data_IF_175996778900
#
_entry.id   IF_175996778900
#
_cell.length_a   1.000
_cell.length_b   1.000
_cell.length_c   1.000
_cell.angle_alpha   90.00
_cell.angle_beta   90.00
_cell.angle_gamma   90.00
#
_symmetry.space_group_name_H-M   'P 1'
#
loop_
_entity.id
_entity.type
_entity.pdbx_description
1 polymer ?
#
# COMPACT_ATOMS: atom_id res chain seq x y z
N UNK A 1 -11.33 -20.37 7.77
CA UNK A 1 -10.91 -19.10 7.63
C UNK A 1 -9.64 -18.50 8.51
N UNK A 2 -8.74 -18.01 7.66
CA UNK A 2 -7.39 -17.70 8.73
C UNK A 2 -7.44 -16.35 9.13
N UNK A 3 -6.98 -15.95 10.06
CA UNK A 3 -7.33 -14.32 10.67
C UNK A 3 -5.53 -14.11 10.90
N UNK A 4 -4.91 -13.03 10.44
CA UNK A 4 -3.54 -12.70 10.66
C UNK A 4 -3.17 -11.05 11.07
N UNK A 5 -2.56 -10.65 11.91
CA UNK A 5 -2.87 -9.26 12.52
C UNK A 5 -1.67 -8.49 11.68
N UNK A 6 -2.31 -7.65 10.89
CA UNK A 6 -1.52 -6.91 9.87
C UNK A 6 -0.66 -5.61 10.78
N UNK A 7 -0.19 -5.84 12.09
CA UNK A 7 0.92 -5.09 12.47
C UNK A 7 1.97 -6.06 13.19
N UNK A 8 2.21 -6.98 13.42
CA UNK A 8 2.86 -7.90 14.13
C UNK A 8 3.10 -9.23 13.39
N UNK A 9 1.83 -9.50 12.52
CA UNK A 9 2.12 -10.78 11.21
C UNK A 9 1.43 -12.01 12.30
N UNK A 10 1.28 -11.99 13.34
CA UNK A 10 1.00 -13.23 14.27
C UNK A 10 -0.45 -13.86 13.58
N UNK A 11 -0.40 -15.04 13.14
CA UNK A 11 -1.43 -16.20 12.97
C UNK A 11 -2.97 -15.92 14.37
N UNK A 12 -3.77 -15.46 14.50
CA UNK A 12 -4.94 -15.18 15.54
C UNK A 12 -5.77 -16.86 15.38
N UNK A 13 -5.56 -17.33 16.54
CA UNK A 13 -5.95 -18.66 16.54
C UNK A 13 -7.44 -18.28 17.34
N UNK A 14 -8.47 -18.54 16.32
CA UNK A 14 -9.97 -18.06 16.83
C UNK A 14 -10.68 -18.97 17.73
N UNK A 15 -10.00 -18.63 18.87
CA UNK A 15 -11.33 -19.38 20.03
C UNK A 15 -12.07 -18.45 20.82
N UNK A 16 -11.18 -16.63 20.91
CA UNK A 16 -12.05 -15.81 21.34
C UNK A 16 -12.27 -14.86 20.13
N UNK A 17 -14.02 -14.70 19.68
CA UNK A 17 -14.28 -13.18 18.96
C UNK A 17 -13.97 -11.99 19.83
N UNK A 18 -12.28 -11.70 19.47
CA UNK A 18 -11.52 -10.99 19.69
C UNK A 18 -11.36 -9.93 18.47
N UNK A 19 -12.02 -8.32 18.60
CA UNK A 19 -11.96 -7.05 17.93
C UNK A 19 -10.45 -7.05 17.40
N UNK A 20 -9.96 -7.76 18.48
CA UNK A 20 -7.96 -7.28 18.78
C UNK A 20 -7.16 -8.29 18.38
N UNK A 21 -5.72 -8.02 18.50
CA UNK A 21 -5.04 -9.13 18.29
C UNK A 21 -4.06 -8.98 19.57
N UNK A 22 -4.50 -10.82 20.10
CA UNK A 22 -3.89 -11.13 21.40
C UNK A 22 -2.11 -10.57 21.51
N UNK A 23 -1.62 -10.59 21.18
CA UNK A 23 -0.08 -10.27 21.29
C UNK A 23 0.07 -8.66 21.00
N UNK A 24 -0.40 -7.77 20.33
CA UNK A 24 0.37 -6.64 20.19
C UNK A 24 -1.17 -5.53 20.67
N UNK A 25 -2.55 -5.97 20.44
CA UNK A 25 -3.44 -5.03 20.63
C UNK A 25 -3.71 -4.32 19.46
N UNK A 26 -3.77 -4.85 18.59
CA UNK A 26 -4.10 -4.49 17.17
C UNK A 26 -5.54 -4.73 16.84
N UNK A 27 -6.61 -3.73 16.10
CA UNK A 27 -7.36 -3.67 15.59
C UNK A 27 -7.27 -4.28 14.11
N UNK A 28 -6.16 -4.19 13.65
CA UNK A 28 -5.97 -3.86 12.26
C UNK A 28 -5.83 -5.62 12.24
N UNK A 29 -6.91 -6.00 11.58
CA UNK A 29 -6.85 -7.93 11.29
C UNK A 29 -7.38 -7.77 9.74
N UNK A 30 -6.88 -8.75 9.37
CA UNK A 30 -7.32 -9.46 8.07
C UNK A 30 -7.71 -10.96 8.17
N UNK A 31 -8.65 -11.36 7.64
CA UNK A 31 -9.40 -12.45 8.06
C UNK A 31 -9.98 -12.85 6.47
N UNK A 32 -9.25 -13.97 5.97
CA UNK A 32 -9.76 -15.11 5.01
C UNK A 32 -9.55 -16.15 4.36
N UNK A 33 -10.59 -16.78 3.61
CA UNK A 33 -10.57 -18.42 3.81
C UNK A 33 -9.25 -18.83 3.17
N UNK A 34 -8.75 -18.11 2.05
CA UNK A 34 -7.51 -18.34 1.24
C UNK A 34 -6.25 -17.53 1.54
N UNK A 35 -6.22 -16.93 2.59
CA UNK A 35 -4.94 -16.66 3.32
C UNK A 35 -3.83 -16.53 3.21
N UNK A 36 -3.95 -18.16 3.36
CA UNK A 36 -2.41 -19.02 3.80
C UNK A 36 -2.25 -19.61 1.91
N UNK A 37 -2.95 -19.49 0.98
CA UNK A 37 -2.98 -20.34 0.25
C UNK A 37 -2.71 -19.32 -1.14
N UNK A 38 -3.24 -18.26 -1.20
CA UNK A 38 -2.96 -17.29 -1.78
C UNK A 38 -1.36 -16.61 -2.15
N UNK A 39 -0.84 -16.26 -3.11
CA UNK A 39 0.84 -15.65 -3.14
C UNK A 39 1.00 -14.81 -4.39
N UNK A 40 -0.12 -15.00 -5.14
CA UNK A 40 0.04 -13.33 -6.29
C UNK A 40 0.12 -12.12 -5.49
N UNK A 41 1.03 -11.08 -5.45
CA UNK A 41 0.51 -9.88 -4.86
C UNK A 41 0.57 -8.62 -5.76
N UNK A 42 0.06 -7.60 -5.33
CA UNK A 42 0.25 -6.43 -5.68
C UNK A 42 0.61 -5.19 -4.94
N UNK A 43 1.69 -4.70 -4.85
CA UNK A 43 2.35 -3.39 -3.48
C UNK A 43 2.51 -2.23 -4.28
N UNK A 44 1.69 -1.10 -3.92
CA UNK A 44 1.53 0.03 -4.09
C UNK A 44 1.69 1.11 -2.80
N UNK A 45 2.76 2.26 -3.02
CA UNK A 45 3.26 2.68 -2.03
C UNK A 45 2.34 4.22 -1.67
N UNK A 46 1.68 4.12 -0.51
CA UNK A 46 0.35 5.03 -0.62
C UNK A 46 0.67 6.59 -0.61
N UNK A 47 0.45 7.43 -1.83
CA UNK A 47 0.22 8.60 -2.13
C UNK A 47 1.82 9.34 -2.86
N UNK A 48 2.59 7.94 -2.99
CA UNK A 48 3.84 8.19 -3.13
C UNK A 48 5.07 9.37 -3.15
N UNK A 49 4.66 9.63 -3.87
CA UNK A 49 5.84 11.66 -3.63
C UNK A 49 4.84 11.90 -2.31
N UNK A 50 3.89 12.35 -2.19
CA UNK A 50 3.55 13.58 -1.21
C UNK A 50 4.31 12.84 0.19
N UNK A 51 4.12 11.55 0.24
CA UNK A 51 4.51 10.44 1.52
C UNK A 51 6.02 10.95 1.62
N UNK A 52 7.33 10.78 0.39
CA UNK A 52 8.55 10.82 0.56
C UNK A 52 8.29 12.50 0.75
N UNK A 53 7.87 14.17 0.41
CA UNK A 53 7.97 15.05 1.03
C UNK A 53 7.47 15.01 2.24
N UNK A 54 6.30 14.25 2.89
CA UNK A 54 6.47 14.57 4.20
C UNK A 54 6.99 13.53 5.16
N UNK A 55 7.84 12.45 4.72
CA UNK A 55 8.73 12.10 5.52
C UNK A 55 10.18 12.77 5.70
N UNK A 56 10.40 13.39 4.61
CA UNK A 56 11.68 14.60 4.68
C UNK A 56 11.45 15.82 5.13
N UNK A 57 10.02 15.76 5.53
CA UNK A 57 9.45 17.71 6.13
C UNK A 57 9.12 17.16 7.60
N UNK A 58 9.21 17.43 8.33
CA UNK A 58 7.93 16.42 9.55
C UNK A 58 6.76 17.65 9.68
N UNK A 59 7.32 18.90 9.42
CA UNK A 59 6.36 20.44 9.35
C UNK A 59 5.42 20.46 8.85
N UNK A 60 5.10 19.23 7.57
CA UNK A 60 3.96 19.26 6.52
C UNK A 60 2.99 18.18 6.57
N UNK A 61 3.61 17.17 7.94
CA UNK A 61 2.87 15.83 8.48
C UNK A 61 1.34 16.07 8.53
N UNK A 62 0.97 17.56 8.84
CA UNK A 62 -0.62 17.26 9.50
C UNK A 62 -1.25 18.04 8.60
N UNK A 63 -0.31 18.56 7.38
CA UNK A 63 -0.97 19.38 6.27
C UNK A 63 -1.33 18.83 4.98
N UNK A 64 -2.28 19.53 4.04
CA UNK A 64 -2.64 19.00 2.74
C UNK A 64 -1.51 18.77 2.03
N UNK A 65 -1.11 18.03 0.96
CA UNK A 65 0.82 17.88 0.62
C UNK A 65 0.02 18.17 -0.91
N UNK A 66 0.40 18.95 -1.83
CA UNK A 66 0.12 18.65 -3.38
C UNK A 66 1.27 18.46 -4.17
N UNK A 67 1.73 17.43 -4.57
CA UNK A 67 3.05 17.49 -5.42
C UNK A 67 2.60 18.07 -7.28
N UNK A 68 3.17 18.57 -7.48
CA UNK A 68 2.19 19.36 -8.60
C UNK A 68 3.84 20.94 -8.87
N UNK A 69 3.11 21.50 -10.50
CA UNK A 69 3.71 22.65 -10.56
C UNK A 69 3.10 23.43 -11.68
N UNK A 70 3.25 24.44 -11.37
CA UNK A 70 2.95 25.78 -12.53
C UNK A 70 1.46 25.94 -12.72
N UNK A 71 0.75 27.47 -12.79
CA UNK A 71 -0.35 27.35 -13.07
C UNK A 71 -1.32 26.77 -14.23
N UNK A 72 -0.14 26.22 -14.80
CA UNK A 72 -0.87 25.20 -16.16
C UNK A 72 -1.13 24.18 -15.96
N UNK A 73 0.04 23.35 -14.87
CA UNK A 73 0.14 22.25 -14.80
C UNK A 73 -1.02 21.22 -14.00
N UNK A 74 -0.37 19.79 -14.04
CA UNK A 74 -1.74 18.87 -12.81
C UNK A 74 -0.66 18.32 -11.73
N UNK A 75 -1.53 18.22 -11.00
CA UNK A 75 -1.23 17.02 -9.73
C UNK A 75 -0.61 15.54 -10.31
N UNK A 76 0.43 15.60 -9.70
CA UNK A 76 1.04 14.71 -9.65
C UNK A 76 0.80 13.32 -9.13
N UNK A 77 0.96 14.13 -7.92
CA UNK A 77 0.26 12.88 -6.61
C UNK A 77 0.03 14.31 -5.77
N UNK A 78 -0.89 13.53 -4.71
CA UNK A 78 -1.56 14.25 -3.24
C UNK A 78 -1.85 13.67 -2.21
N UNK A 79 -1.67 13.86 -0.89
CA UNK A 79 -1.26 12.87 -0.05
C UNK A 79 -3.09 13.03 0.75
N UNK A 80 -3.40 12.04 1.52
CA UNK A 80 -4.66 11.23 1.70
C UNK A 80 -5.50 12.92 2.20
N UNK A 81 -5.34 13.43 3.08
CA UNK A 81 -5.58 14.35 3.67
C UNK A 81 -5.96 15.75 2.17
N UNK A 82 -5.11 15.63 1.22
CA UNK A 82 -6.02 16.79 -0.29
C UNK A 82 -7.11 15.58 -0.60
N UNK A 83 -6.74 14.49 -0.55
CA UNK A 83 -7.92 13.36 -1.24
C UNK A 83 -9.18 13.85 -0.87
N UNK A 84 -9.09 13.59 0.37
CA UNK A 84 -10.41 13.83 1.28
C UNK A 84 -11.07 15.29 1.11
N UNK A 85 -10.91 16.78 0.63
CA UNK A 85 -11.24 17.34 0.32
C UNK A 85 -11.27 17.45 -1.49
N UNK A 86 -11.41 16.00 -2.03
CA UNK A 86 -11.29 15.54 -3.15
C UNK A 86 -10.30 16.36 -4.52
N UNK A 87 -9.49 16.56 -4.16
CA UNK A 87 -8.02 16.26 -4.47
C UNK A 87 -7.50 15.29 -5.52
N UNK A 88 -7.57 15.28 -6.41
CA UNK A 88 -6.88 13.81 -7.39
C UNK A 88 -5.88 13.98 -8.14
N UNK A 89 -5.32 12.67 -8.68
CA UNK A 89 -3.99 13.18 -9.36
C UNK A 89 -4.48 13.62 -10.91
N UNK A 90 -3.55 14.04 -11.59
CA UNK A 90 -4.13 14.55 -13.31
C UNK A 90 -4.78 15.60 -12.69
N UNK A 91 -5.69 16.32 -11.93
CA UNK A 91 -6.64 17.14 -11.78
C UNK A 91 -5.46 18.43 -11.74
N UNK A 92 -6.62 19.59 -13.12
CA UNK A 92 -5.60 20.73 -13.24
C UNK A 92 -5.32 21.21 -11.70
N UNK A 93 -3.92 21.95 -11.54
CA UNK A 93 -3.50 22.62 -10.04
C UNK A 93 -4.63 23.67 -10.21
N UNK A 94 -5.12 24.90 -10.90
CA UNK A 94 -6.11 25.89 -10.61
C UNK A 94 -7.49 25.36 -10.19
N UNK A 95 -8.02 23.60 -10.18
CA UNK A 95 -8.90 23.16 -9.29
C UNK A 95 -8.83 22.73 -7.98
N UNK A 96 -7.74 22.02 -8.01
CA UNK A 96 -7.35 21.64 -6.77
C UNK A 96 -6.86 22.40 -5.83
N UNK A 97 -6.33 23.71 -6.24
CA UNK A 97 -6.46 24.88 -5.40
C UNK A 97 -7.92 25.61 -5.10
N UNK A 98 -8.69 25.50 -5.82
CA UNK A 98 -10.08 25.73 -5.12
C UNK A 98 -10.35 24.87 -4.29
N UNK A 99 -10.99 23.66 -4.30
CA UNK A 99 -11.00 22.58 -3.12
C UNK A 99 -10.03 22.23 -2.50
N UNK A 100 -9.07 23.19 -2.35
CA UNK A 100 -7.67 22.91 -0.94
C UNK A 100 -7.08 24.27 -0.65
N UNK A 101 -7.14 25.15 -0.68
CA UNK A 101 -6.65 26.52 -0.98
C UNK A 101 -5.64 27.13 0.28
N UNK A 102 -5.81 25.76 1.38
CA UNK A 102 -4.50 26.09 2.28
C UNK A 102 -3.28 24.25 1.50
N UNK A 103 -3.58 24.48 0.90
CA UNK A 103 -2.81 22.90 0.63
C UNK A 103 -0.97 23.24 0.80
N UNK A 104 0.12 23.03 0.87
CA UNK A 104 1.25 23.08 1.08
C UNK A 104 1.44 22.33 -0.79
N UNK A 105 2.31 23.18 -1.65
CA UNK A 105 2.30 23.21 -2.99
C UNK A 105 3.94 22.89 -3.25
N UNK A 106 3.94 21.39 -3.43
CA UNK A 106 5.47 21.18 -3.78
C UNK A 106 6.29 20.92 -5.48
N UNK A 107 6.73 21.35 -5.86
CA UNK A 107 7.46 21.12 -7.31
C UNK A 107 8.09 19.50 -6.93
N UNK A 108 7.58 18.72 -8.03
CA UNK A 108 7.92 17.29 -8.21
C UNK A 108 9.73 17.06 -8.22
N UNK A 109 10.22 16.61 -7.16
CA UNK A 109 11.42 15.53 -7.31
C UNK A 109 12.31 14.51 -7.56
N UNK A 110 12.29 14.43 -8.91
CA UNK A 110 12.31 12.98 -9.17
C UNK A 110 13.67 12.34 -8.96
N UNK A 111 14.55 13.17 -8.80
CA UNK A 111 15.73 12.50 -8.47
C UNK A 111 15.34 11.70 -6.76
N UNK A 112 14.73 12.56 -5.75
CA UNK A 112 14.68 11.96 -4.49
C UNK A 112 13.63 10.82 -4.50
N UNK A 113 12.17 10.66 -5.31
CA UNK A 113 11.58 9.59 -5.77
C UNK A 113 12.24 8.39 -6.22
N UNK A 114 13.02 8.64 -7.26
CA UNK A 114 13.45 7.26 -7.68
C UNK A 114 14.58 6.81 -6.43
N UNK A 115 15.08 7.63 -5.36
CA UNK A 115 15.93 6.96 -4.24
C UNK A 115 15.23 6.24 -3.58
N UNK A 116 13.99 7.08 -3.30
CA UNK A 116 13.10 6.01 -2.27
C UNK A 116 12.18 5.10 -2.94
N UNK A 117 12.19 5.05 -4.24
CA UNK A 117 11.36 4.06 -5.06
C UNK A 117 12.62 2.74 -5.45
N UNK A 118 13.81 3.15 -5.32
CA UNK A 118 14.80 1.99 -5.12
C UNK A 118 15.53 1.19 -4.14
N UNK A 119 14.85 2.56 -2.45
CA UNK A 119 15.42 1.40 -1.01
C UNK A 119 13.59 0.17 -1.44
N UNK A 120 12.26 0.95 -1.78
CA UNK A 120 11.50 0.11 -1.73
C UNK A 120 11.44 -0.93 -2.38
N UNK A 121 12.25 -1.11 -3.72
CA UNK A 121 12.40 -1.97 -5.05
C UNK A 121 13.22 -3.36 -4.01
N UNK A 122 14.78 -2.81 -3.16
CA UNK A 122 15.28 -3.60 -2.68
C UNK A 122 14.67 -4.44 -1.55
N UNK A 123 13.70 -3.62 -0.90
CA UNK A 123 13.18 -5.01 -0.34
C UNK A 123 12.16 -5.76 -0.41
N UNK A 124 11.63 -5.40 -1.51
CA UNK A 124 10.59 -6.28 -2.02
C UNK A 124 11.88 -7.22 -2.68
N UNK A 125 12.65 -7.22 -3.55
CA UNK A 125 13.66 -8.06 -4.09
C UNK A 125 14.11 -8.99 -3.19
N UNK A 126 14.43 -8.65 -1.98
CA UNK A 126 15.31 -9.59 -0.84
C UNK A 126 13.65 -10.20 -0.73
N UNK A 127 12.68 -9.86 -0.55
CA UNK A 127 11.43 -10.76 -0.35
C UNK A 127 11.25 -11.80 -1.02
N UNK A 128 11.13 -11.40 -2.70
CA UNK A 128 11.31 -12.55 -3.88
C UNK A 128 11.79 -11.78 -4.39
N UNK A 129 12.66 -12.68 -5.57
CA UNK A 129 13.38 -13.36 -6.82
C UNK A 129 12.25 -12.38 -7.97
N UNK A 130 11.05 -12.84 -8.08
CA UNK A 130 9.96 -12.89 -8.91
C UNK A 130 9.22 -11.36 -8.44
N UNK A 131 9.70 -10.49 -9.25
CA UNK A 131 8.92 -9.02 -8.93
C UNK A 131 9.12 -8.52 -10.38
N UNK A 132 8.05 -7.92 -10.88
CA UNK A 132 7.43 -7.32 -12.06
C UNK A 132 6.95 -6.18 -11.43
N UNK A 133 8.50 -5.03 -11.48
CA UNK A 133 7.61 -3.64 -11.60
C UNK A 133 7.11 -2.81 -12.58
N UNK A 134 6.16 -2.05 -12.11
CA UNK A 134 4.85 -1.37 -13.10
C UNK A 134 5.40 -0.22 -13.15
N UNK A 135 5.56 0.55 -12.10
CA UNK A 135 6.51 2.39 -12.16
C UNK A 135 7.42 2.03 -10.62
N UNK A 136 7.86 3.34 -10.64
CA UNK A 136 8.37 3.97 -9.68
C UNK A 136 8.17 2.78 -8.00
N UNK A 137 6.58 3.06 -8.03
CA UNK A 137 6.18 2.95 -6.41
C UNK A 137 5.22 1.83 -6.37
N UNK A 138 5.05 1.17 -7.11
CA UNK A 138 4.43 -0.15 -7.07
C UNK A 138 4.92 -1.85 -8.31
N UNK A 139 4.52 -2.32 -7.93
CA UNK A 139 5.03 -3.92 -8.30
C UNK A 139 3.92 -5.32 -8.45
N UNK A 140 4.26 -6.34 -8.97
CA UNK A 140 3.44 -6.94 -8.52
C UNK A 140 4.65 -8.10 -7.95
N UNK A 141 4.43 -9.08 -7.03
CA UNK A 141 5.52 -10.20 -5.96
C UNK A 141 4.48 -11.41 -6.18
N UNK A 142 5.74 -12.67 -6.99
CA UNK A 142 4.59 -13.93 -6.99
C UNK A 142 5.55 -14.64 -5.80
N UNK A 143 4.90 -14.67 -4.89
CA UNK A 143 5.61 -15.07 -3.18
C UNK A 143 5.76 -16.95 -3.50
N UNK A 144 5.08 -17.40 -4.77
CA UNK A 144 4.83 -19.29 -4.33
C UNK A 144 6.29 -19.36 -4.47
N UNK A 145 6.09 -20.80 -3.29
CA UNK A 145 7.29 -21.19 -2.86
C UNK A 145 8.69 -20.81 -2.39
N UNK A 146 7.80 -19.47 -1.95
CA UNK A 146 8.89 -18.77 -0.73
C UNK A 146 8.85 -19.31 0.71
N UNK A 147 7.59 -20.03 1.15
CA UNK A 147 7.19 -20.08 2.69
C UNK A 147 8.65 -20.80 2.95
N UNK A 148 8.98 -21.82 2.84
CA UNK A 148 10.19 -22.21 3.23
C UNK A 148 11.15 -21.58 3.79
N UNK A 149 11.48 -20.27 2.81
CA UNK A 149 12.74 -18.97 3.04
C UNK A 149 12.55 -18.77 4.03
N UNK A 150 11.12 -17.98 4.15
CA UNK A 150 10.75 -17.00 5.20
C UNK A 150 10.03 -17.84 6.31
N UNK A 151 9.68 -19.36 6.72
CA UNK A 151 9.36 -19.91 7.63
C UNK A 151 7.97 -19.19 7.75
N UNK A 152 7.44 -19.06 6.94
CA UNK A 152 6.19 -18.02 6.84
C UNK A 152 5.24 -18.03 5.74
N UNK A 153 3.62 -17.89 5.86
CA UNK A 153 3.00 -17.76 4.49
C UNK A 153 3.11 -16.49 3.82
N UNK A 154 2.59 -16.63 2.18
CA UNK A 154 3.16 -15.10 1.63
C UNK A 154 2.26 -14.07 2.16
N UNK A 155 1.08 -14.33 3.13
CA UNK A 155 0.38 -12.89 3.55
C UNK A 155 1.17 -12.76 4.49
N UNK A 156 1.78 -13.11 5.40
CA UNK A 156 2.50 -12.93 6.38
C UNK A 156 3.99 -12.36 6.32
N UNK A 157 4.49 -12.68 5.16
CA UNK A 157 5.86 -12.28 4.33
C UNK A 157 5.32 -11.13 4.08
N UNK A 158 4.32 -10.53 3.04
CA UNK A 158 4.00 -9.39 2.64
C UNK A 158 3.45 -8.47 4.19
N UNK A 159 3.28 -8.79 4.70
CA UNK A 159 2.45 -8.11 6.38
C UNK A 159 4.15 -7.64 6.65
N UNK A 160 5.31 -8.16 6.82
CA UNK A 160 6.47 -8.19 7.13
C UNK A 160 7.31 -7.29 6.16
N UNK A 161 7.18 -6.99 4.87
CA UNK A 161 7.64 -6.18 4.02
C UNK A 161 6.89 -5.23 4.15
N UNK A 162 5.59 -4.79 3.86
CA UNK A 162 5.76 -3.31 4.49
C UNK A 162 5.56 -2.88 5.84
N UNK A 163 6.15 -3.45 6.95
CA UNK A 163 6.38 -3.13 7.92
C UNK A 163 7.82 -2.88 8.07
N UNK A 164 8.88 -3.37 7.13
CA UNK A 164 10.15 -2.91 6.63
C UNK A 164 10.08 -1.59 5.71
N UNK A 165 8.97 -1.77 4.82
CA UNK A 165 9.14 0.21 4.21
C UNK A 165 9.11 0.98 4.97
N UNK A 166 8.07 0.56 6.03
CA UNK A 166 7.40 1.56 6.96
C UNK A 166 8.82 2.15 7.91
N UNK A 167 9.27 1.16 8.21
CA UNK A 167 10.33 1.26 9.04
C UNK A 167 11.97 1.64 8.97
N UNK A 168 12.39 1.13 7.00
CA UNK A 168 13.38 1.50 6.50
C UNK A 168 13.53 2.84 5.76
N UNK A 169 11.76 2.83 5.05
CA UNK A 169 11.99 3.95 3.93
C UNK A 169 10.68 5.23 4.97
N UNK A 170 10.26 4.50 5.49
CA UNK A 170 9.47 5.70 6.00
C UNK A 170 8.61 6.46 5.64
N UNK A 171 7.79 5.67 4.51
CA UNK A 171 6.34 5.47 3.68
C UNK A 171 6.16 4.17 4.13
N UNK A 172 4.27 4.35 3.90
CA UNK A 172 3.37 3.19 3.97
C UNK A 172 3.28 2.72 2.59
N UNK A 173 2.81 1.93 2.90
CA UNK A 173 2.02 1.16 1.42
C UNK A 173 0.95 0.43 1.73
N UNK A 174 0.50 -0.37 0.55
CA UNK A 174 -0.95 -1.10 0.97
C UNK A 174 -0.61 -2.28 -0.58
N UNK A 175 -1.30 -3.52 -0.18
CA UNK A 175 -1.24 -4.78 -0.70
C UNK A 175 -2.75 -5.29 -1.08
N UNK A 176 -2.77 -5.77 -2.07
CA UNK A 176 -3.67 -6.67 -2.58
C UNK A 176 -3.08 -8.00 -3.13
N UNK A 177 -3.58 -8.87 -2.19
CA UNK A 177 -3.52 -10.61 -2.38
C UNK A 177 -4.91 -11.41 -3.18
N UNK A 178 -3.99 -12.30 -4.09
CA UNK A 178 -5.01 -13.01 -4.77
C UNK A 178 -4.29 -14.01 -5.07
N UNK A 179 -5.29 -14.90 -6.48
CA UNK A 179 -4.47 -16.09 -7.43
C UNK A 179 -4.11 -15.58 -8.72
N UNK A 180 -4.50 -14.24 -8.70
CA UNK A 180 -3.61 -13.82 -10.25
C UNK A 180 -3.06 -12.27 -9.88
N UNK A 181 -2.54 -12.04 -10.77
CA UNK A 181 -2.05 -10.37 -10.85
C UNK A 181 -3.07 -8.97 -10.95
N UNK A 182 -4.13 -9.34 -11.91
CA UNK A 182 -5.26 -8.23 -12.13
C UNK A 182 -6.23 -8.29 -10.74
N UNK A 183 -6.62 -9.16 -10.32
CA UNK A 183 -7.15 -9.49 -9.11
C UNK A 183 -6.69 -8.79 -7.60
N UNK A 184 -5.21 -8.75 -7.71
CA UNK A 184 -4.32 -8.39 -6.52
C UNK A 184 -4.03 -7.28 -6.77
N UNK A 185 -3.76 -6.39 -7.98
CA UNK A 185 -4.12 -4.99 -8.35
C UNK A 185 -5.13 -4.13 -7.89
N UNK A 186 -6.62 -4.89 -8.50
CA UNK A 186 -7.31 -4.38 -7.82
C UNK A 186 -7.93 -4.33 -6.51
N UNK A 187 -7.08 -5.17 -5.42
CA UNK A 187 -7.03 -5.54 -4.22
C UNK A 187 -6.48 -4.29 -3.20
N UNK A 188 -5.88 -4.07 -3.84
CA UNK A 188 -4.49 -3.17 -3.48
C UNK A 188 -5.16 -1.76 -3.35
N UNK A 189 -6.10 -1.59 -3.91
CA UNK A 189 -7.06 -0.38 -4.14
C UNK A 189 -8.14 -0.43 -3.28
N UNK A 190 -8.71 -0.99 -2.41
CA UNK A 190 -9.84 -1.69 -2.23
C UNK A 190 -10.02 -0.53 -0.13
N UNK A 191 -8.49 -0.59 0.81
CA UNK A 191 -8.43 -0.24 1.27
C UNK A 191 -7.32 0.80 2.02
N UNK A 192 -6.86 1.60 0.88
CA UNK A 192 -6.00 2.45 0.91
C UNK A 192 -6.17 3.64 2.26
N UNK A 193 -5.09 4.21 2.95
CA UNK A 193 -3.76 3.76 2.83
C UNK A 193 -3.52 2.80 3.75
N UNK A 194 -2.56 2.09 3.74
CA UNK A 194 -1.94 0.92 4.75
C UNK A 194 -2.75 -0.12 4.68
N UNK A 195 -3.26 -0.16 3.19
CA UNK A 195 -4.21 -1.41 3.65
C UNK A 195 -3.78 -2.79 3.05
N UNK A 196 -4.42 -3.76 3.41
CA UNK A 196 -4.09 -5.46 3.01
C UNK A 196 -5.45 -5.68 2.72
N UNK A 197 -5.58 -5.97 1.50
CA UNK A 197 -6.92 -6.50 1.14
C UNK A 197 -6.87 -8.08 0.01
N UNK A 198 -7.64 -8.71 0.26
CA UNK A 198 -7.93 -10.51 -0.66
C UNK A 198 -8.51 -10.31 -1.64
N UNK A 199 -8.59 -10.93 -2.41
CA UNK A 199 -9.66 -11.28 -3.39
C UNK A 199 -8.86 -12.87 -4.14
N UNK A 200 -10.02 -13.76 -3.08
CA UNK A 200 -9.79 -15.06 -3.60
C UNK A 200 -10.59 -15.33 -4.71
N UNK A 201 -10.13 -16.89 -5.24
CA UNK A 201 -10.54 -17.28 -6.33
C UNK A 201 -12.12 -17.83 -5.76
N UNK A 202 -11.87 -18.25 -5.36
CA UNK A 202 -13.72 -18.95 -4.99
C UNK A 202 -14.40 -17.78 -4.80
N UNK A 203 -14.43 -16.02 -4.82
CA UNK A 203 -14.95 -15.38 -4.88
C UNK A 203 -15.09 -14.55 -5.86
N UNK A 204 -14.24 -14.48 -6.89
CA UNK A 204 -13.40 -13.58 -7.98
C UNK A 204 -14.46 -13.68 -8.78
N UNK A 205 -15.60 -14.02 -9.19
CA UNK A 205 -16.55 -14.08 -9.98
C UNK A 205 -17.67 -13.29 -9.94
N UNK A 206 -17.65 -13.53 -8.45
CA UNK A 206 -19.23 -12.47 -7.37
C UNK A 206 -18.53 -10.87 -7.36
N UNK A 207 -17.22 -10.99 -6.92
CA UNK A 207 -16.76 -9.48 -6.58
C UNK A 207 -16.83 -8.79 -7.94
N UNK A 208 -16.54 -9.51 -9.49
CA UNK A 208 -16.29 -8.83 -10.21
C UNK A 208 -17.94 -8.64 -11.12
N UNK A 209 -18.74 -9.46 -10.75
CA UNK A 209 -20.17 -9.10 -11.53
C UNK A 209 -20.88 -8.30 -10.77
N UNK A 210 -20.86 -8.09 -9.17
CA UNK A 210 -21.28 -7.12 -8.67
C UNK A 210 -20.31 -5.19 -8.30
N UNK A 211 -19.74 -5.27 -8.71
CA UNK A 211 -18.99 -4.06 -8.93
C UNK A 211 -19.95 -3.34 -10.71
#
# INVERSE_FOLDING_TARGET
>A
MSTLCRDCAIDIISNTFGEVCSECGSTRLITHNELNTLNKAHIDCDAFFASVEKRDDPSIIGKAVIVGGGKRGVVAACCYIARIKGVRSAMPMFEALKLCPNAVIIPPNMEKYKIAGCEVRTLMTETTPQIEPISIDEAFLDLSGTEKLHNASAAQTLINLVKRIENEVGISASIGLSYNKFLAKIASDLDKPRGFSVIGEAEAIDFLTNK
#
